data_IF_649267201302
#
_entry.id   IF_649267201302
#
_cell.length_a   1.000
_cell.length_b   1.000
_cell.length_c   1.000
_cell.angle_alpha   90.00
_cell.angle_beta   90.00
_cell.angle_gamma   90.00
#
_symmetry.space_group_name_H-M   'P 1'
#
loop_
_entity.id
_entity.type
_entity.pdbx_description
1 polymer ?
#
# COMPACT_ATOMS: atom_id res chain seq x y z
N UNK A 1 -0.32 2.01 -41.16
CA UNK A 1 -1.10 2.38 -42.66
C UNK A 1 -2.63 2.03 -43.35
N UNK A 2 -2.44 0.89 -43.57
CA UNK A 2 -3.69 0.29 -43.91
C UNK A 2 -5.04 0.47 -43.42
N UNK A 3 -5.27 0.24 -41.67
CA UNK A 3 -6.20 1.18 -41.20
C UNK A 3 -6.51 2.37 -41.23
N UNK A 4 -5.76 3.34 -41.58
CA UNK A 4 -5.71 5.01 -41.39
C UNK A 4 -6.01 5.03 -42.60
N UNK A 5 -6.00 4.13 -43.65
CA UNK A 5 -6.61 3.99 -45.46
C UNK A 5 -7.98 3.71 -45.70
N UNK A 6 -8.49 2.44 -45.33
CA UNK A 6 -9.49 1.92 -44.99
C UNK A 6 -10.74 2.44 -44.21
N UNK A 7 -10.07 2.84 -43.31
CA UNK A 7 -11.08 2.90 -41.89
C UNK A 7 -11.80 1.55 -41.51
N UNK A 8 -11.38 0.79 -42.06
CA UNK A 8 -12.66 -0.63 -42.32
C UNK A 8 -11.60 -1.48 -41.02
N UNK A 9 -12.15 -1.94 -39.88
CA UNK A 9 -11.52 -2.25 -38.69
C UNK A 9 -11.45 -4.29 -39.06
N UNK A 10 -12.78 -4.15 -39.36
CA UNK A 10 -12.75 -5.63 -39.82
C UNK A 10 -12.15 -6.32 -41.30
N UNK A 11 -11.72 -5.58 -42.27
CA UNK A 11 -11.34 -5.75 -43.68
C UNK A 11 -9.90 -5.94 -43.16
N UNK A 12 -9.92 -4.83 -42.24
CA UNK A 12 -8.14 -5.08 -42.05
C UNK A 12 -7.50 -5.98 -40.78
N UNK A 13 -8.56 -6.46 -40.07
CA UNK A 13 -8.26 -7.32 -39.15
C UNK A 13 -8.14 -8.79 -39.96
N UNK A 14 -9.23 -8.58 -40.98
CA UNK A 14 -9.00 -10.15 -41.89
C UNK A 14 -8.03 -10.12 -42.78
N UNK A 15 -7.30 -9.60 -43.53
CA UNK A 15 -6.06 -9.10 -43.79
C UNK A 15 -5.32 -9.38 -43.42
N UNK A 16 -4.70 -9.24 -42.11
CA UNK A 16 -3.43 -9.57 -41.04
C UNK A 16 -3.86 -10.80 -40.01
N UNK A 17 -4.90 -11.08 -39.98
CA UNK A 17 -5.41 -12.45 -39.26
C UNK A 17 -4.50 -13.48 -39.38
N UNK A 18 -4.63 -13.85 -40.59
CA UNK A 18 -3.47 -15.23 -41.11
C UNK A 18 -2.01 -14.67 -40.54
N UNK A 19 -1.51 -13.77 -40.58
CA UNK A 19 -0.23 -13.25 -39.96
C UNK A 19 0.08 -13.31 -38.61
N UNK A 20 -0.75 -12.94 -37.71
CA UNK A 20 -0.80 -12.67 -36.54
C UNK A 20 -1.10 -14.16 -35.33
N UNK A 21 -1.51 -15.30 -36.32
CA UNK A 21 -2.31 -16.45 -35.62
C UNK A 21 -3.65 -16.17 -34.86
N UNK A 22 -3.96 -15.28 -35.12
CA UNK A 22 -5.80 -14.40 -34.39
C UNK A 22 -6.36 -14.66 -35.45
N UNK A 23 -7.40 -14.87 -35.07
CA UNK A 23 -9.10 -14.72 -35.60
C UNK A 23 -9.56 -12.80 -35.71
N UNK A 24 -10.02 -12.36 -36.87
CA UNK A 24 -10.61 -10.71 -36.73
C UNK A 24 -11.03 -10.16 -35.44
N UNK A 25 -11.87 -11.61 -34.79
CA UNK A 25 -12.80 -11.34 -33.48
C UNK A 25 -11.62 -10.72 -32.48
N UNK A 26 -10.38 -11.72 -32.59
CA UNK A 26 -9.75 -11.52 -31.93
C UNK A 26 -8.75 -10.28 -31.73
N UNK A 27 -8.48 -9.93 -32.97
CA UNK A 27 -7.91 -8.64 -33.45
C UNK A 27 -8.82 -7.07 -33.17
N UNK A 28 -9.65 -6.93 -33.21
CA UNK A 28 -11.28 -6.28 -33.07
C UNK A 28 -11.60 -6.43 -31.46
N UNK A 29 -11.73 -5.58 -30.75
CA UNK A 29 -11.72 -5.55 -29.57
C UNK A 29 -12.25 -3.76 -28.94
N UNK A 30 -13.48 -3.79 -28.40
CA UNK A 30 -14.05 -2.53 -28.37
C UNK A 30 -14.33 -2.54 -26.33
N UNK A 31 -13.25 -1.29 -25.95
CA UNK A 31 -13.70 -1.06 -24.68
C UNK A 31 -14.81 -0.41 -24.08
N UNK A 32 -15.48 -0.02 -23.34
CA UNK A 32 -15.49 1.07 -22.31
C UNK A 32 -15.42 2.20 -22.58
N UNK A 33 -15.94 3.14 -21.96
CA UNK A 33 -14.91 4.73 -21.74
C UNK A 33 -14.08 4.42 -20.79
N UNK A 34 -12.70 5.13 -21.16
CA UNK A 34 -11.49 5.20 -20.55
C UNK A 34 -11.06 6.43 -20.08
N UNK A 35 -11.24 6.17 -18.12
CA UNK A 35 -10.64 7.62 -17.45
C UNK A 35 -8.58 7.11 -17.58
N UNK A 36 -7.96 7.86 -16.71
CA UNK A 36 -7.24 7.79 -16.19
C UNK A 36 -7.05 6.94 -15.22
N UNK A 37 -5.99 5.78 -15.31
CA UNK A 37 -6.32 4.64 -14.27
C UNK A 37 -6.96 3.55 -14.06
N UNK A 38 -7.95 3.56 -15.01
CA UNK A 38 -9.10 2.61 -15.33
C UNK A 38 -8.06 1.33 -15.87
N UNK A 39 -8.37 0.22 -14.99
CA UNK A 39 -8.12 -0.99 -16.11
C UNK A 39 -9.27 -1.42 -16.81
N UNK A 40 -8.07 -1.52 -18.04
CA UNK A 40 -8.41 -1.63 -19.39
C UNK A 40 -8.69 -3.32 -19.40
N UNK A 41 -9.43 -4.03 -20.16
CA UNK A 41 -9.38 -4.74 -20.52
C UNK A 41 -8.41 -5.60 -21.55
N UNK A 42 -7.61 -6.96 -21.20
CA UNK A 42 -6.59 -7.22 -22.35
C UNK A 42 -4.96 -6.15 -22.55
N UNK A 43 -5.16 -4.79 -21.88
CA UNK A 43 -4.22 -3.97 -21.90
C UNK A 43 -3.76 -3.54 -20.42
N UNK A 44 -4.91 -3.49 -19.28
CA UNK A 44 -4.07 -3.54 -17.79
C UNK A 44 -4.14 -1.94 -17.46
N UNK A 45 -3.35 -1.66 -16.55
CA UNK A 45 -3.87 0.09 -16.17
C UNK A 45 -2.55 0.25 -16.80
N UNK A 46 -2.32 1.94 -18.18
CA UNK A 46 -1.16 1.43 -19.14
C UNK A 46 -1.38 3.33 -19.15
N UNK A 47 -0.57 3.74 -18.37
CA UNK A 47 -0.18 5.07 -18.95
C UNK A 47 0.29 5.44 -20.66
N UNK A 48 0.99 4.88 -20.94
CA UNK A 48 1.09 4.68 -22.31
C UNK A 48 0.24 4.73 -23.18
N UNK A 49 -1.16 3.81 -22.93
CA UNK A 49 -2.22 3.54 -23.53
C UNK A 49 -3.12 4.80 -23.70
N UNK A 50 -3.42 5.20 -22.36
CA UNK A 50 -3.95 6.06 -21.78
C UNK A 50 -3.69 7.44 -22.89
N UNK A 51 -2.25 7.99 -22.60
CA UNK A 51 -1.81 9.02 -23.16
C UNK A 51 -1.98 9.27 -25.27
N UNK A 52 -1.85 8.24 -25.45
CA UNK A 52 -2.21 7.30 -27.00
C UNK A 52 -3.43 7.79 -27.45
N UNK A 53 -4.38 7.47 -26.40
CA UNK A 53 -5.56 7.14 -26.76
C UNK A 53 -6.57 8.83 -26.32
N UNK A 54 -5.82 9.67 -25.37
CA UNK A 54 -6.06 10.87 -25.21
C UNK A 54 -5.75 12.24 -26.39
N UNK A 55 -4.73 11.56 -27.60
CA UNK A 55 -4.87 12.90 -28.35
C UNK A 55 -5.50 12.39 -29.38
N UNK A 56 -6.52 11.14 -29.75
CA UNK A 56 -7.73 11.31 -30.38
C UNK A 56 -8.92 12.40 -30.35
N UNK A 57 -9.17 12.84 -30.97
CA UNK A 57 -10.24 14.02 -31.14
C UNK A 57 -11.81 13.77 -31.28
N UNK A 58 -11.58 13.17 -32.97
CA UNK A 58 -12.70 13.18 -33.36
C UNK A 58 -12.77 11.66 -33.86
N UNK A 59 -14.62 11.32 -33.85
CA UNK A 59 -15.08 9.71 -34.21
C UNK A 59 -14.82 9.53 -35.41
N UNK A 60 -14.38 8.29 -35.31
CA UNK A 60 -13.24 7.05 -36.47
C UNK A 60 -11.78 7.95 -36.87
N UNK A 61 -11.41 8.33 -35.93
CA UNK A 61 -9.99 8.90 -35.88
C UNK A 61 -9.27 7.96 -35.69
N UNK A 62 -8.08 7.28 -36.21
CA UNK A 62 -7.47 6.52 -36.08
C UNK A 62 -5.81 6.46 -35.77
N UNK A 63 -5.42 6.43 -34.21
CA UNK A 63 -4.21 6.19 -33.87
C UNK A 63 -3.11 6.13 -34.15
N UNK A 64 -2.06 6.23 -33.44
CA UNK A 64 -0.65 5.67 -33.55
C UNK A 64 -0.74 4.18 -32.90
N UNK A 65 0.26 3.40 -33.18
CA UNK A 65 0.77 1.95 -32.90
C UNK A 65 1.18 2.56 -31.14
N UNK A 66 0.45 1.35 -30.25
CA UNK A 66 0.66 1.69 -28.69
C UNK A 66 1.45 0.73 -28.60
N UNK A 67 2.05 0.74 -27.93
CA UNK A 67 2.84 -0.83 -27.08
C UNK A 67 1.74 -0.55 -25.64
N UNK A 68 1.45 -2.14 -25.35
CA UNK A 68 0.80 -2.69 -24.79
C UNK A 68 1.51 -4.06 -23.91
N UNK A 69 1.29 -4.85 -22.98
CA UNK A 69 1.91 -5.57 -22.33
C UNK A 69 1.89 -7.27 -23.12
N UNK A 70 0.91 -7.42 -23.71
CA UNK A 70 0.80 -8.41 -25.11
C UNK A 70 1.24 -8.20 -26.71
N UNK A 71 1.52 -6.88 -26.88
CA UNK A 71 2.11 -6.39 -28.29
C UNK A 71 2.11 -5.42 -28.43
N UNK A 72 0.84 -4.65 -29.27
CA UNK A 72 0.43 -3.44 -29.17
C UNK A 72 -1.33 -3.01 -29.61
N UNK A 73 -1.61 -2.47 -29.26
CA UNK A 73 -2.73 -1.39 -30.04
C UNK A 73 -2.96 -0.34 -30.52
N UNK A 74 -4.17 -0.50 -32.08
CA UNK A 74 -4.02 0.89 -32.82
C UNK A 74 -5.61 0.75 -32.67
N UNK A 75 -5.83 1.92 -31.55
CA UNK A 75 -7.38 2.84 -31.34
C UNK A 75 -7.70 3.48 -32.14
N UNK A 76 -9.16 2.81 -32.27
CA UNK A 76 -9.89 3.97 -32.79
C UNK A 76 -11.16 4.60 -31.80
N UNK A 77 -10.78 6.08 -32.33
CA UNK A 77 -11.84 6.34 -31.66
C UNK A 77 -13.30 6.62 -31.89
N UNK A 78 -14.29 5.39 -31.18
CA UNK A 78 -15.88 5.31 -31.65
C UNK A 78 -16.11 6.52 -30.56
N UNK A 79 -16.38 6.87 -29.69
CA UNK A 79 -17.23 8.26 -29.11
C UNK A 79 -16.46 8.90 -28.21
N UNK A 80 -16.18 10.26 -27.42
CA UNK A 80 -15.73 10.32 -26.71
C UNK A 80 -16.42 11.43 -26.08
N UNK A 81 -16.71 11.06 -24.58
CA UNK A 81 -17.59 11.88 -23.79
C UNK A 81 -16.39 12.93 -22.65
N UNK A 82 -16.58 14.18 -23.09
CA UNK A 82 -16.16 15.45 -22.03
C UNK A 82 -15.97 14.99 -20.92
N UNK A 83 -14.91 15.34 -20.21
CA UNK A 83 -14.79 15.72 -18.96
C UNK A 83 -15.87 16.61 -17.74
N UNK A 84 -16.59 16.50 -18.28
CA UNK A 84 -17.93 16.78 -17.01
C UNK A 84 -17.57 16.68 -15.69
N UNK A 85 -17.94 17.46 -15.06
CA UNK A 85 -18.23 17.43 -13.18
C UNK A 85 -19.51 16.25 -13.32
N UNK A 86 -18.95 15.56 -12.39
CA UNK A 86 -19.87 14.11 -11.81
C UNK A 86 -20.85 14.82 -11.50
N UNK A 87 -22.38 14.75 -12.13
CA UNK A 87 -23.22 15.22 -11.02
C UNK A 87 -23.40 14.21 -9.87
N UNK A 88 -23.80 14.80 -8.71
CA UNK A 88 -24.06 14.43 -6.91
C UNK A 88 -24.40 13.09 -7.14
N UNK A 89 -25.53 12.78 -8.14
CA UNK A 89 -25.81 11.45 -8.07
C UNK A 89 -25.24 10.56 -8.64
N UNK A 90 -24.05 10.29 -9.35
CA UNK A 90 -22.78 9.47 -9.67
C UNK A 90 -21.65 9.48 -8.67
N UNK A 91 -21.95 10.04 -7.86
CA UNK A 91 -21.07 10.16 -7.08
C UNK A 91 -21.36 10.19 -5.50
N UNK A 92 -23.10 9.74 -5.55
CA UNK A 92 -23.14 10.11 -4.17
C UNK A 92 -22.65 9.11 -3.46
N UNK A 93 -22.45 7.49 -3.77
CA UNK A 93 -22.13 6.24 -3.08
C UNK A 93 -20.53 6.74 -2.45
N UNK A 94 -19.78 7.19 -3.55
CA UNK A 94 -18.18 7.05 -3.08
C UNK A 94 -18.25 8.60 -1.68
N UNK A 95 -19.02 9.71 -2.11
CA UNK A 95 -19.01 10.62 -1.52
C UNK A 95 -19.61 10.19 -0.02
N UNK A 96 -20.73 9.27 -0.06
CA UNK A 96 -21.53 8.83 1.30
C UNK A 96 -20.46 7.96 2.01
N UNK A 97 -20.09 7.19 1.10
CA UNK A 97 -18.80 6.11 2.44
C UNK A 97 -17.42 6.92 2.30
N UNK A 98 -16.61 7.96 1.55
CA UNK A 98 -16.05 8.92 2.10
C UNK A 98 -16.23 9.64 3.67
N UNK A 99 -17.48 9.97 3.40
CA UNK A 99 -18.35 10.91 4.74
C UNK A 99 -18.22 9.86 5.96
N UNK A 100 -18.98 8.06 5.42
CA UNK A 100 -19.28 7.38 6.65
C UNK A 100 -17.37 7.38 7.23
N UNK A 101 -16.26 7.20 6.21
CA UNK A 101 -15.49 6.63 7.20
C UNK A 101 -14.54 7.86 8.01
N UNK A 102 -14.94 9.41 7.37
CA UNK A 102 -14.35 10.64 8.31
C UNK A 102 -15.56 10.78 9.28
N UNK A 103 -16.47 10.39 9.52
CA UNK A 103 -17.35 10.55 10.92
C UNK A 103 -17.17 9.15 11.64
N UNK A 104 -16.40 8.37 10.92
CA UNK A 104 -16.01 7.10 11.85
C UNK A 104 -15.30 7.10 12.64
N UNK A 105 -13.81 7.65 12.20
CA UNK A 105 -12.75 8.40 12.21
C UNK A 105 -12.62 9.17 13.99
N UNK A 106 -12.77 10.40 12.75
CA UNK A 106 -13.80 11.17 14.10
C UNK A 106 -14.09 11.17 15.54
N UNK A 107 -15.50 9.80 15.42
CA UNK A 107 -15.86 9.50 16.20
C UNK A 107 -14.62 8.60 16.95
N UNK A 108 -14.00 7.86 16.63
CA UNK A 108 -12.94 7.16 17.21
C UNK A 108 -12.04 8.11 17.77
N UNK A 109 -11.64 9.16 17.16
CA UNK A 109 -10.84 10.09 18.17
C UNK A 109 -11.28 10.68 19.36
N UNK A 110 -13.03 11.22 18.80
CA UNK A 110 -13.69 11.93 20.36
C UNK A 110 -13.93 10.58 21.40
N UNK A 111 -14.14 9.21 21.26
CA UNK A 111 -13.97 7.95 21.63
C UNK A 111 -12.89 7.97 22.98
N UNK A 112 -11.81 7.89 22.40
CA UNK A 112 -10.10 8.02 22.69
C UNK A 112 -10.08 8.98 23.85
N UNK A 113 -10.30 10.44 22.94
CA UNK A 113 -10.54 11.58 24.37
C UNK A 113 -11.63 11.52 25.55
N UNK A 114 -12.57 10.98 25.29
CA UNK A 114 -13.90 10.76 26.30
C UNK A 114 -13.17 9.56 27.56
N UNK A 115 -12.16 8.24 27.24
CA UNK A 115 -11.35 7.51 27.55
C UNK A 115 -10.37 7.79 28.69
N UNK A 116 -9.60 8.97 27.59
CA UNK A 116 -8.53 9.23 28.87
C UNK A 116 -8.94 10.43 29.93
N UNK A 117 -10.28 10.88 29.32
CA UNK A 117 -10.78 12.08 29.85
C UNK A 117 -11.51 10.95 31.39
N UNK A 118 -11.82 10.16 31.45
CA UNK A 118 -12.82 9.19 32.12
C UNK A 118 -11.93 8.54 33.05
N UNK A 119 -10.47 8.48 32.40
CA UNK A 119 -9.69 7.62 33.12
C UNK A 119 -8.86 8.33 33.95
N UNK A 120 -8.92 8.32 36.01
CA UNK A 120 -8.20 9.01 36.55
C UNK A 120 -7.02 8.18 36.68
N UNK A 121 -6.51 7.29 36.66
CA UNK A 121 -5.38 6.10 36.50
C UNK A 121 -5.40 5.40 36.03
N UNK A 122 -4.13 4.83 35.30
CA UNK A 122 -3.81 3.21 34.74
C UNK A 122 -5.07 2.32 35.51
N UNK A 123 -5.18 2.16 36.68
CA UNK A 123 -6.36 1.16 37.20
C UNK A 123 -7.62 1.21 36.76
N UNK A 124 -7.84 2.85 36.54
CA UNK A 124 -9.29 2.66 36.11
C UNK A 124 -9.24 3.07 34.20
N UNK A 125 -8.36 2.67 33.89
CA UNK A 125 -8.73 3.15 32.23
C UNK A 125 -9.08 1.83 31.84
N UNK A 126 -9.48 0.64 32.04
CA UNK A 126 -9.91 -0.25 31.60
C UNK A 126 -11.74 -0.09 31.49
N UNK A 127 -12.08 0.19 33.36
CA UNK A 127 -13.44 0.74 32.93
C UNK A 127 -14.10 1.73 32.51
N UNK A 128 -13.26 2.97 32.24
CA UNK A 128 -13.20 3.92 31.15
C UNK A 128 -13.39 3.54 29.71
N UNK A 129 -12.88 2.49 28.79
CA UNK A 129 -12.76 2.01 28.00
C UNK A 129 -14.07 1.15 27.93
N UNK A 130 -14.15 0.28 29.31
CA UNK A 130 -15.63 -0.56 29.14
C UNK A 130 -17.01 0.18 29.24
N UNK A 131 -16.69 1.29 29.60
CA UNK A 131 -18.26 2.54 29.18
C UNK A 131 -18.26 3.20 28.37
N UNK A 132 -17.18 2.81 27.47
CA UNK A 132 -17.28 2.81 25.64
C UNK A 132 -17.59 1.82 25.10
N UNK A 133 -17.77 0.37 25.43
CA UNK A 133 -17.25 -0.52 25.09
C UNK A 133 -16.43 -1.25 24.40
N UNK A 134 -15.02 -0.76 25.38
CA UNK A 134 -13.72 -1.18 24.74
C UNK A 134 -13.41 -1.61 25.70
N UNK A 135 -11.85 -2.46 25.77
CA UNK A 135 -11.68 -3.26 26.38
C UNK A 135 -9.91 -3.02 26.36
N UNK A 136 -9.50 -2.36 27.96
CA UNK A 136 -8.08 -1.91 27.88
C UNK A 136 -7.37 -3.34 27.71
N UNK A 137 -5.81 -3.33 27.06
CA UNK A 137 -5.18 -4.59 27.20
C UNK A 137 -3.84 -4.07 27.92
N UNK A 138 -3.12 -5.50 28.67
CA UNK A 138 -2.45 -5.29 29.17
C UNK A 138 -1.18 -5.91 28.90
N UNK A 139 0.21 -5.25 28.44
CA UNK A 139 1.23 -5.50 27.99
C UNK A 139 2.79 -5.62 28.96
N UNK A 140 2.95 -6.91 30.01
CA UNK A 140 4.03 -6.86 30.59
C UNK A 140 5.15 -6.77 29.84
N UNK A 141 6.24 -6.07 30.82
CA UNK A 141 7.33 -6.05 30.05
C UNK A 141 7.70 -5.41 28.70
N UNK A 142 6.48 -4.39 28.40
CA UNK A 142 6.77 -3.31 27.51
C UNK A 142 8.22 -2.46 27.69
N UNK A 143 9.42 -2.54 26.86
CA UNK A 143 10.44 -1.58 26.40
C UNK A 143 10.37 -0.76 25.16
N UNK A 144 10.93 0.48 25.49
CA UNK A 144 10.68 1.06 24.70
C UNK A 144 11.44 0.92 23.32
N UNK A 145 11.41 1.05 22.16
CA UNK A 145 11.69 0.93 21.23
C UNK A 145 10.74 -0.37 20.51
N UNK A 146 9.95 -1.39 21.72
CA UNK A 146 9.19 -2.60 21.02
C UNK A 146 7.58 -2.10 20.54
N UNK A 147 7.12 -3.03 20.07
CA UNK A 147 5.56 -2.64 19.18
C UNK A 147 4.74 -2.62 20.64
N UNK A 148 4.43 -1.55 21.19
CA UNK A 148 2.97 -1.63 21.94
C UNK A 148 1.51 -2.12 21.28
N UNK A 149 1.06 -2.76 22.34
CA UNK A 149 -0.67 -3.62 21.46
C UNK A 149 -0.36 -5.12 21.24
N UNK A 150 -1.10 -5.93 20.53
CA UNK A 150 -0.98 -7.25 20.27
C UNK A 150 -1.11 -6.46 18.51
N UNK A 151 -1.09 -8.21 17.77
CA UNK A 151 -1.47 -8.26 16.28
C UNK A 151 -1.22 -7.12 15.56
N UNK A 152 -2.21 -6.83 14.43
CA UNK A 152 -2.25 -5.92 13.19
C UNK A 152 -2.09 -4.34 13.56
N UNK A 153 -2.51 -4.24 15.03
CA UNK A 153 -2.54 -2.83 15.71
C UNK A 153 -1.24 -2.23 16.55
N UNK A 154 -0.37 -3.54 16.76
CA UNK A 154 0.92 -3.15 17.16
C UNK A 154 1.85 -2.25 16.46
N UNK A 155 2.14 -1.39 17.48
CA UNK A 155 2.90 -0.42 16.64
C UNK A 155 4.38 0.29 17.60
N UNK A 156 5.10 0.60 16.70
CA UNK A 156 6.05 1.38 17.48
C UNK A 156 6.02 2.87 16.61
N UNK A 157 6.17 4.37 17.95
CA UNK A 157 6.41 5.57 17.27
C UNK A 157 6.55 6.55 18.55
N UNK A 158 8.14 7.28 18.19
CA UNK A 158 8.15 7.53 19.06
C UNK A 158 7.68 8.75 20.01
N UNK A 159 6.88 9.26 19.64
CA UNK A 159 5.83 10.51 20.20
C UNK A 159 5.09 9.64 21.12
N UNK A 160 4.72 8.69 21.00
CA UNK A 160 3.80 7.64 21.68
C UNK A 160 4.93 7.08 22.86
N UNK A 161 6.38 6.60 22.70
CA UNK A 161 7.31 6.25 23.61
C UNK A 161 7.81 7.40 24.28
N UNK A 162 7.95 8.53 23.94
CA UNK A 162 8.59 9.96 24.91
C UNK A 162 7.13 9.57 25.68
N UNK A 163 6.04 9.95 25.39
CA UNK A 163 4.73 10.44 26.27
C UNK A 163 4.98 8.87 27.19
N UNK A 164 4.91 7.54 27.29
CA UNK A 164 5.27 6.80 28.05
C UNK A 164 6.17 7.01 28.86
N UNK A 165 7.17 7.19 28.34
CA UNK A 165 8.44 7.52 28.86
C UNK A 165 8.80 8.12 30.25
N UNK A 166 7.66 9.30 29.75
CA UNK A 166 7.97 10.74 30.74
C UNK A 166 6.56 10.39 32.16
N UNK A 167 5.92 9.33 31.75
CA UNK A 167 4.55 9.02 32.91
C UNK A 167 5.31 8.09 33.97
N UNK A 168 4.84 8.42 35.16
CA UNK A 168 5.12 7.31 36.42
C UNK A 168 4.00 6.44 36.60
N UNK A 169 4.26 5.43 37.15
CA UNK A 169 3.44 4.44 37.49
C UNK A 169 2.33 4.79 38.68
N UNK A 170 1.17 4.56 37.69
CA UNK A 170 -0.24 4.67 38.01
C UNK A 170 -0.60 5.83 37.36
N UNK A 171 0.17 6.11 36.69
CA UNK A 171 -0.74 8.03 35.64
C UNK A 171 -1.09 7.10 34.58
N UNK A 172 -2.09 8.14 33.69
CA UNK A 172 -2.20 7.75 32.44
C UNK A 172 -2.51 8.86 31.60
N UNK A 173 -2.52 8.83 30.31
CA UNK A 173 -2.37 9.18 29.37
C UNK A 173 -3.69 10.52 29.17
N UNK A 174 -3.23 11.77 29.43
CA UNK A 174 -4.70 12.87 29.67
C UNK A 174 -5.04 12.88 27.80
N UNK A 175 -4.12 13.12 26.87
CA UNK A 175 -4.27 13.37 25.33
C UNK A 175 -3.95 11.95 24.85
N UNK A 176 -4.83 11.63 24.07
CA UNK A 176 -4.86 10.59 23.19
C UNK A 176 -3.78 10.91 22.28
N UNK A 177 -2.83 9.68 21.22
CA UNK A 177 -2.09 9.72 20.43
C UNK A 177 -2.08 8.85 19.56
N UNK A 178 -2.37 10.19 18.16
CA UNK A 178 -2.90 9.04 17.31
C UNK A 178 -1.63 8.22 16.55
N UNK A 179 -1.59 6.85 16.21
CA UNK A 179 -0.41 6.21 15.50
C UNK A 179 -1.19 5.50 13.90
N UNK A 180 -0.44 5.91 12.96
CA UNK A 180 -1.38 5.32 11.60
C UNK A 180 -2.45 5.89 11.60
N UNK A 181 -3.86 4.80 11.35
CA UNK A 181 -5.01 5.08 12.04
C UNK A 181 -5.67 4.71 13.01
N UNK A 182 -4.28 4.63 14.38
CA UNK A 182 -5.16 3.68 15.68
C UNK A 182 -5.16 5.34 16.33
N UNK A 183 -5.79 4.90 17.50
CA UNK A 183 -5.90 5.92 18.64
C UNK A 183 -4.89 5.32 19.87
N UNK A 184 -4.64 5.84 20.39
CA UNK A 184 -3.44 4.89 21.69
C UNK A 184 -3.88 5.65 22.78
N UNK A 185 -4.22 5.15 23.98
CA UNK A 185 -4.60 6.10 25.68
C UNK A 185 -4.14 4.82 25.92
N UNK A 186 -3.04 5.25 26.94
CA UNK A 186 -1.95 4.28 27.90
C UNK A 186 -1.55 4.95 29.06
N UNK A 187 -1.66 3.87 30.29
CA UNK A 187 -1.62 4.02 31.53
C UNK A 187 -0.42 2.98 31.85
N UNK A 188 0.49 3.70 33.03
CA UNK A 188 1.40 2.74 33.18
C UNK A 188 1.15 2.26 34.46
N UNK A 189 1.09 0.86 33.87
CA UNK A 189 0.60 0.30 35.81
C UNK A 189 1.84 -0.33 36.62
N UNK A 190 2.92 -0.50 36.18
CA UNK A 190 4.00 -0.48 36.70
C UNK A 190 5.47 -0.17 35.67
N UNK A 191 5.94 0.57 36.81
CA UNK A 191 7.80 0.89 35.97
C UNK A 191 8.99 0.48 36.41
N UNK A 192 9.54 -0.62 35.99
CA UNK A 192 10.55 -1.11 36.06
C UNK A 192 12.07 -0.48 36.19
N UNK A 193 12.58 -0.02 37.09
CA UNK A 193 13.84 1.12 36.62
C UNK A 193 14.93 -0.40 36.06
N UNK A 194 15.92 0.53 35.20
CA UNK A 194 16.68 -0.41 34.55
C UNK A 194 17.82 -0.77 35.41
N UNK A 195 18.61 -1.77 35.84
CA UNK A 195 19.27 -2.39 36.70
C UNK A 195 20.71 -1.97 36.16
N UNK A 196 21.11 -0.95 36.74
CA UNK A 196 22.41 -0.65 36.23
C UNK A 196 23.58 -1.46 36.78
N UNK A 197 23.30 -2.64 38.06
CA UNK A 197 24.02 -3.66 37.86
C UNK A 197 24.34 -4.63 36.86
N UNK A 198 23.24 -5.39 35.83
CA UNK A 198 22.82 -6.00 34.99
C UNK A 198 23.60 -5.06 33.77
N UNK A 199 23.62 -3.66 33.91
CA UNK A 199 23.94 -2.73 32.75
C UNK A 199 25.50 -3.05 32.72
N UNK A 200 26.27 -3.19 33.64
CA UNK A 200 27.77 -3.21 33.28
C UNK A 200 28.07 -4.38 33.20
N UNK A 201 27.48 -5.41 33.28
CA UNK A 201 28.02 -6.77 31.82
C UNK A 201 27.42 -6.41 30.55
N UNK A 202 26.31 -6.26 30.39
CA UNK A 202 25.77 -6.10 29.31
C UNK A 202 25.85 -4.78 28.05
N UNK A 203 27.07 -3.79 28.49
CA UNK A 203 27.66 -2.77 27.89
C UNK A 203 27.96 -2.90 27.04
N UNK A 204 29.04 -4.04 27.17
CA UNK A 204 29.67 -4.45 26.25
C UNK A 204 28.75 -4.96 24.68
N UNK A 205 28.05 -6.13 25.16
CA UNK A 205 27.50 -6.45 24.25
C UNK A 205 26.43 -5.16 23.24
N UNK A 206 25.80 -4.58 24.01
CA UNK A 206 25.38 -3.36 23.62
C UNK A 206 25.55 -2.37 22.46
N UNK A 207 26.82 -1.97 23.07
CA UNK A 207 27.82 -1.31 22.52
C UNK A 207 28.13 -1.73 20.74
N UNK A 208 28.64 -3.40 20.96
CA UNK A 208 28.47 -4.00 19.62
C UNK A 208 27.04 -4.72 18.47
N UNK A 209 26.20 -4.48 19.64
CA UNK A 209 25.05 -4.48 18.81
C UNK A 209 24.83 -2.98 18.42
N UNK A 210 24.89 -1.82 18.56
CA UNK A 210 24.79 -0.31 18.46
C UNK A 210 25.70 -0.60 17.19
N UNK A 211 26.80 -0.88 17.56
CA UNK A 211 28.00 -0.73 16.43
C UNK A 211 27.11 -1.33 15.21
N UNK A 212 26.85 -2.57 15.16
CA UNK A 212 26.55 -3.35 14.14
C UNK A 212 25.13 -3.01 13.38
N UNK A 213 24.40 -2.34 14.03
CA UNK A 213 23.06 -1.60 13.52
C UNK A 213 23.54 -0.23 12.96
N UNK A 214 24.39 0.61 13.14
CA UNK A 214 24.92 1.92 12.51
C UNK A 214 25.60 1.38 11.65
N UNK A 215 26.68 0.53 11.46
CA UNK A 215 27.20 -0.50 10.06
C UNK A 215 26.28 -0.75 9.44
N UNK A 216 25.27 -1.08 9.61
CA UNK A 216 24.33 -1.67 8.78
C UNK A 216 23.47 -0.34 7.97
N UNK A 217 23.26 0.08 9.22
CA UNK A 217 22.61 1.52 8.51
C UNK A 217 23.78 2.70 7.19
N UNK A 218 25.04 3.03 7.92
CA UNK A 218 25.60 3.06 6.74
C UNK A 218 26.32 2.41 5.25
N UNK A 219 26.36 1.23 5.94
CA UNK A 219 26.20 0.30 3.99
C UNK A 219 25.30 0.36 3.75
N UNK A 220 23.89 0.38 4.45
CA UNK A 220 23.14 0.37 3.40
C UNK A 220 22.45 1.57 2.71
N UNK A 221 22.60 2.83 3.08
CA UNK A 221 22.70 4.14 2.69
C UNK A 221 23.81 4.31 1.79
N UNK A 222 25.10 4.09 1.80
CA UNK A 222 26.23 4.24 0.96
C UNK A 222 25.88 3.42 -0.45
N UNK A 223 25.32 2.13 -0.35
CA UNK A 223 24.77 1.51 -1.64
C UNK A 223 23.54 1.73 -1.66
N UNK A 224 22.90 2.42 -0.85
CA UNK A 224 21.70 3.23 -2.06
C UNK A 224 21.84 4.42 -2.98
N UNK A 225 23.15 5.37 -2.24
CA UNK A 225 23.70 6.43 -2.67
C UNK A 225 24.45 6.08 -3.80
N UNK A 226 25.37 5.22 -3.96
CA UNK A 226 26.22 4.72 -5.01
C UNK A 226 25.48 4.17 -6.10
N UNK A 227 23.92 3.34 -6.05
CA UNK A 227 23.00 3.03 -6.66
C UNK A 227 22.44 4.03 -7.57
N UNK A 228 21.91 5.06 -6.63
CA UNK A 228 21.69 6.04 -7.64
C UNK A 228 22.43 6.98 -8.15
N UNK A 229 23.56 6.80 -8.33
CA UNK A 229 24.28 8.22 -8.90
C UNK A 229 24.78 6.83 -9.95
N UNK A 230 25.12 5.77 -9.50
CA UNK A 230 25.26 5.02 -11.04
C UNK A 230 24.26 5.18 -12.21
N UNK A 231 22.93 4.88 -11.43
CA UNK A 231 22.00 4.90 -12.44
C UNK A 231 21.58 6.44 -13.22
N UNK A 232 21.62 7.36 -12.35
CA UNK A 232 21.91 9.02 -12.85
C UNK A 232 23.10 8.90 -13.87
N UNK A 233 24.30 8.54 -13.64
CA UNK A 233 25.36 7.95 -14.73
C UNK A 233 24.99 7.05 -15.87
N UNK A 234 23.97 6.24 -15.77
CA UNK A 234 23.80 5.27 -17.14
C UNK A 234 24.79 4.43 -16.93
N UNK A 235 25.68 3.61 -15.88
CA UNK A 235 26.28 2.88 -15.61
C UNK A 235 25.41 1.72 -15.45
N UNK A 236 24.53 2.34 -14.87
CA UNK A 236 23.38 0.92 -14.19
C UNK A 236 22.47 1.10 -14.61
N UNK A 237 21.57 0.22 -16.00
CA UNK A 237 20.26 0.10 -15.57
C UNK A 237 19.66 -0.50 -15.68
N UNK A 238 18.45 -1.11 -14.41
CA UNK A 238 17.70 -1.24 -14.06
C UNK A 238 16.45 -1.59 -14.75
N UNK A 239 16.32 -3.20 -15.61
CA UNK A 239 15.38 -3.64 -16.12
C UNK A 239 14.07 -4.45 -15.35
N UNK A 240 13.46 -2.77 -14.60
CA UNK A 240 12.23 -3.30 -13.94
C UNK A 240 11.17 -4.32 -14.03
N UNK A 241 11.00 -4.37 -15.65
CA UNK A 241 10.35 -5.50 -16.27
C UNK A 241 10.56 -6.68 -16.14
N UNK A 242 11.90 -7.15 -16.07
CA UNK A 242 12.72 -8.39 -16.09
C UNK A 242 12.33 -8.95 -14.52
N UNK A 243 12.57 -7.82 -13.65
CA UNK A 243 12.61 -8.15 -11.90
C UNK A 243 11.04 -8.25 -12.00
N UNK A 244 10.21 -7.48 -12.44
CA UNK A 244 9.13 -7.87 -12.49
C UNK A 244 8.11 -9.52 -12.43
N UNK A 245 8.77 -10.03 -13.75
CA UNK A 245 8.51 -11.04 -14.64
C UNK A 245 9.13 -12.62 -13.14
N UNK A 246 10.04 -11.76 -12.72
CA UNK A 246 10.96 -12.98 -12.20
C UNK A 246 10.37 -13.26 -10.75
N UNK A 247 9.75 -12.17 -9.98
CA UNK A 247 9.07 -12.28 -8.81
C UNK A 247 7.11 -12.68 -8.83
N UNK A 248 6.81 -12.46 -10.40
CA UNK A 248 5.52 -12.96 -10.71
C UNK A 248 5.84 -14.48 -10.59
N UNK A 249 7.09 -15.09 -10.98
CA UNK A 249 7.14 -16.79 -11.35
C UNK A 249 7.80 -17.37 -10.15
N UNK A 250 8.11 -16.52 -8.70
CA UNK A 250 7.99 -16.79 -7.61
C UNK A 250 6.75 -17.47 -6.84
N UNK A 251 5.89 -16.77 -7.20
CA UNK A 251 4.57 -16.36 -6.21
C UNK A 251 3.53 -17.70 -6.69
N UNK A 252 4.11 -18.41 -7.99
CA UNK A 252 3.64 -19.67 -8.98
C UNK A 252 3.05 -20.79 -8.23
N UNK A 253 4.43 -20.70 -7.32
CA UNK A 253 5.04 -22.12 -6.49
C UNK A 253 4.07 -22.97 -5.21
N UNK A 254 2.66 -22.27 -5.24
CA UNK A 254 1.99 -22.68 -3.97
C UNK A 254 1.83 -24.15 -3.32
N UNK A 255 2.83 -24.43 -2.18
CA UNK A 255 2.80 -25.76 -1.35
C UNK A 255 1.14 -25.98 -0.85
N UNK A 256 1.38 -26.84 -1.65
CA UNK A 256 -0.19 -27.74 -0.62
C UNK A 256 0.05 -29.09 0.01
N UNK A 257 -0.37 -28.44 1.13
CA UNK A 257 -0.27 -30.10 1.93
C UNK A 257 -1.58 -30.89 2.09
N UNK A 258 -1.48 -32.05 2.04
CA UNK A 258 -2.93 -32.99 1.49
C UNK A 258 -2.90 -33.40 3.50
N UNK A 259 -4.47 -33.92 3.58
CA UNK A 259 -4.79 -34.40 4.72
C UNK A 259 -3.80 -35.38 5.56
N UNK A 260 -2.94 -36.11 4.60
CA UNK A 260 -1.96 -37.12 5.34
C UNK A 260 -0.56 -36.37 6.02
N UNK A 261 -0.45 -35.10 5.41
CA UNK A 261 1.20 -34.38 5.67
C UNK A 261 2.13 -34.50 4.55
N UNK A 262 1.79 -34.78 2.90
CA UNK A 262 2.58 -34.76 1.92
C UNK A 262 2.46 -33.77 1.50
N UNK A 263 3.75 -32.65 1.50
CA UNK A 263 3.83 -31.41 1.06
C UNK A 263 4.20 -31.73 -1.20
N UNK A 264 3.26 -31.27 -1.12
CA UNK A 264 3.46 -31.17 -2.86
C UNK A 264 4.04 -29.54 -3.86
N UNK A 265 5.16 -29.66 -4.41
CA UNK A 265 5.26 -28.00 -4.64
C UNK A 265 4.35 -28.26 -6.16
N UNK A 266 3.65 -27.56 -6.64
CA UNK A 266 3.23 -27.54 -7.59
C UNK A 266 4.15 -26.08 -8.79
N UNK A 267 4.97 -26.64 -9.49
CA UNK A 267 5.58 -25.33 -9.97
C UNK A 267 4.49 -24.86 -11.56
#
# INVERSE_FOLDING_TARGET
>A
ESLKQTKDVQKTAAEFAAQANMTPAEMVRETAYVKPGDTVENIGISPQFEEGIAKLENAGEVGERIPVQNGFAIPILLDRKEARAAEFDEVKDRVSEAIKIEKALTQVEEIAKQIAAGATSASALNSAAQAKGLKAQEQKGFILGSPLGQGPSASTNDALEDAIFGMKEGEVMKTPLKVGDNWFVVGVTKRAEADMNSFATQRDQLIQTMLEQKRTEVFSEYLAATRRKMETAGDIKIYNEVLAKLDSKNETSTETVDENGIRTINY
#
